data_IF_062473159045
#
_entry.id   IF_062473159045
#
_cell.length_a   1.000
_cell.length_b   1.000
_cell.length_c   1.000
_cell.angle_alpha   90.00
_cell.angle_beta   90.00
_cell.angle_gamma   90.00
#
_symmetry.space_group_name_H-M   'P 1'
#
loop_
_entity.id
_entity.type
_entity.pdbx_description
1 polymer ?
#
# COMPACT_ATOMS: atom_id res chain seq x y z
N UNK A 1 30.09 -9.54 -18.66
CA UNK A 1 29.46 -8.29 -18.14
C UNK A 1 28.44 -7.97 -18.88
N UNK A 2 27.36 -7.64 -19.01
CA UNK A 2 25.82 -6.87 -19.66
C UNK A 2 25.77 -5.48 -19.27
N UNK A 3 25.38 -4.69 -20.25
CA UNK A 3 24.60 -4.00 -20.18
C UNK A 3 23.11 -4.16 -19.98
N UNK A 4 22.31 -3.22 -18.56
CA UNK A 4 21.15 -3.22 -18.66
C UNK A 4 20.78 -1.27 -18.61
N UNK A 5 19.55 -1.67 -19.04
CA UNK A 5 18.81 -0.49 -19.12
C UNK A 5 17.36 -0.81 -18.19
N UNK A 6 17.34 0.12 -16.89
CA UNK A 6 16.46 -0.48 -15.97
C UNK A 6 15.46 0.74 -16.34
N UNK A 7 14.55 0.97 -16.20
CA UNK A 7 12.94 1.86 -16.63
C UNK A 7 12.18 1.78 -15.70
N UNK A 8 12.80 3.25 -14.57
CA UNK A 8 12.19 3.52 -13.26
C UNK A 8 12.72 2.84 -11.89
N UNK A 9 13.17 4.20 -11.38
CA UNK A 9 14.02 4.15 -10.34
C UNK A 9 13.34 4.12 -8.97
N UNK A 10 12.09 3.11 -8.64
CA UNK A 10 11.13 2.93 -7.83
C UNK A 10 12.20 1.53 -7.17
N UNK A 11 11.68 1.01 -6.20
CA UNK A 11 12.12 0.15 -5.43
C UNK A 11 12.57 -0.88 -6.05
N UNK A 12 11.61 -1.51 -6.96
CA UNK A 12 11.82 -2.97 -7.70
C UNK A 12 13.28 -2.52 -8.90
N UNK A 13 12.98 -1.59 -9.21
CA UNK A 13 14.57 -0.96 -10.36
C UNK A 13 15.50 -1.02 -9.32
N UNK A 14 15.53 -0.50 -8.43
CA UNK A 14 16.11 -0.19 -7.51
C UNK A 14 17.24 -1.17 -7.18
N UNK A 15 16.28 -2.16 -7.04
CA UNK A 15 16.82 -3.43 -5.94
C UNK A 15 17.19 -4.50 -7.25
N UNK A 16 16.98 -4.64 -7.99
CA UNK A 16 17.50 -5.01 -9.67
C UNK A 16 18.93 -4.50 -9.93
N UNK A 17 19.18 -2.69 -9.77
CA UNK A 17 20.39 -2.50 -10.81
C UNK A 17 21.39 -2.58 -9.41
N UNK A 18 20.96 -2.78 -7.78
CA UNK A 18 22.19 -2.73 -7.19
C UNK A 18 22.21 -4.56 -7.10
N UNK A 19 21.61 -5.37 -7.37
CA UNK A 19 22.11 -6.82 -7.67
C UNK A 19 22.71 -7.06 -8.44
N UNK A 20 22.53 -6.49 -10.06
CA UNK A 20 22.81 -6.40 -11.01
C UNK A 20 24.77 -6.18 -11.19
N UNK A 21 24.56 -4.32 -10.52
CA UNK A 21 25.89 -4.04 -10.20
C UNK A 21 26.97 -5.24 -8.95
N UNK A 22 26.33 -5.53 -7.88
CA UNK A 22 27.08 -6.63 -7.63
C UNK A 22 27.53 -7.60 -8.14
N UNK A 23 26.89 -7.80 -9.15
CA UNK A 23 27.69 -8.92 -9.79
C UNK A 23 28.36 -8.64 -11.35
N UNK A 24 28.96 -7.75 -11.17
CA UNK A 24 29.86 -7.07 -12.03
C UNK A 24 29.14 -6.49 -13.57
N UNK A 25 27.72 -6.25 -13.49
CA UNK A 25 26.80 -5.71 -14.69
C UNK A 25 27.56 -4.25 -14.61
N UNK A 26 27.24 -3.23 -15.61
CA UNK A 26 26.80 -2.22 -15.89
C UNK A 26 25.38 -2.10 -16.34
N UNK A 27 24.35 -0.60 -14.80
CA UNK A 27 23.34 -0.56 -15.47
C UNK A 27 23.25 0.77 -15.34
N UNK A 28 22.61 1.53 -16.72
CA UNK A 28 21.95 2.47 -16.35
C UNK A 28 20.52 2.56 -16.46
N UNK A 29 19.99 3.26 -14.98
CA UNK A 29 18.50 3.26 -14.59
C UNK A 29 17.81 4.84 -15.04
N UNK A 30 16.97 4.71 -15.52
CA UNK A 30 16.27 6.15 -16.11
C UNK A 30 14.71 6.48 -15.35
N UNK A 31 14.51 7.50 -14.89
CA UNK A 31 13.50 7.72 -14.47
C UNK A 31 12.64 8.60 -14.81
N UNK A 32 11.63 8.88 -14.71
CA UNK A 32 10.47 10.01 -15.74
C UNK A 32 10.25 11.17 -15.23
N UNK A 33 10.25 10.85 -13.66
CA UNK A 33 10.08 12.12 -12.57
C UNK A 33 11.49 12.51 -12.33
N UNK A 34 11.04 13.76 -11.74
CA UNK A 34 12.68 14.47 -11.08
C UNK A 34 12.67 13.65 -9.74
N UNK A 35 12.44 12.51 -9.09
CA UNK A 35 12.64 12.01 -7.95
C UNK A 35 12.67 10.81 -8.24
N UNK A 36 13.90 10.13 -7.42
CA UNK A 36 13.92 8.37 -7.32
C UNK A 36 12.91 8.01 -5.95
N UNK A 37 13.33 6.53 -6.15
CA UNK A 37 12.23 5.99 -5.05
C UNK A 37 10.91 5.36 -5.70
N UNK A 38 10.50 6.10 -6.48
CA UNK A 38 9.08 5.63 -7.26
C UNK A 38 7.30 5.86 -6.21
N UNK A 39 6.83 5.07 -5.57
CA UNK A 39 5.87 5.36 -4.78
C UNK A 39 6.27 5.58 -3.42
N UNK A 40 7.24 4.95 -3.12
CA UNK A 40 8.37 4.81 -1.84
C UNK A 40 8.48 5.97 -1.57
N UNK A 41 8.93 7.43 -2.34
CA UNK A 41 9.33 8.96 -2.11
C UNK A 41 8.64 8.79 -0.87
N UNK A 42 9.72 9.22 -0.39
CA UNK A 42 9.60 10.19 1.14
C UNK A 42 9.89 11.56 1.34
N UNK A 43 9.45 12.66 1.14
CA UNK A 43 10.36 13.88 1.28
C UNK A 43 10.32 14.21 3.14
N UNK A 44 11.42 15.27 3.24
CA UNK A 44 11.35 15.42 4.88
C UNK A 44 10.66 17.06 4.59
N UNK A 45 9.60 17.21 5.41
CA UNK A 45 9.23 18.80 5.84
C UNK A 45 9.19 19.14 6.87
N UNK A 46 9.76 20.16 7.36
CA UNK A 46 9.71 20.38 9.15
C UNK A 46 9.94 19.00 10.07
N UNK A 47 10.70 18.55 9.52
CA UNK A 47 11.37 17.41 10.40
C UNK A 47 10.78 16.39 10.47
N UNK A 48 9.41 16.15 9.42
CA UNK A 48 8.44 14.78 9.64
C UNK A 48 8.90 14.42 8.01
N UNK A 49 8.82 13.26 8.19
CA UNK A 49 8.70 11.88 6.48
C UNK A 49 7.86 11.69 6.09
N UNK A 50 7.45 12.36 5.14
CA UNK A 50 5.91 12.88 4.44
C UNK A 50 6.26 11.57 3.15
N UNK A 51 4.96 10.72 3.03
CA UNK A 51 4.85 10.42 2.14
C UNK A 51 4.21 10.71 1.08
N UNK A 52 5.14 11.12 -0.20
CA UNK A 52 4.58 11.39 -0.91
C UNK A 52 3.23 10.82 -2.03
N UNK A 53 3.30 9.25 -2.13
CA UNK A 53 2.48 8.69 -2.89
C UNK A 53 1.38 7.58 -2.08
N UNK A 54 1.40 7.90 -0.84
CA UNK A 54 0.21 7.41 0.76
C UNK A 54 1.44 6.26 0.96
N UNK A 55 0.89 6.11 2.54
CA UNK A 55 1.35 5.38 3.69
C UNK A 55 1.93 3.95 2.79
N UNK A 56 3.39 4.06 3.29
CA UNK A 56 3.91 2.88 2.92
C UNK A 56 4.45 2.03 4.21
N UNK A 57 3.78 1.05 4.64
CA UNK A 57 4.48 0.41 5.87
C UNK A 57 5.02 -0.89 5.42
N UNK A 58 6.60 -0.87 5.67
CA UNK A 58 7.42 -2.29 5.15
C UNK A 58 6.76 -3.64 6.27
N UNK A 59 6.41 -4.85 5.35
CA UNK A 59 6.41 -5.88 6.60
C UNK A 59 6.87 -6.65 5.82
N UNK A 60 6.80 -7.91 6.19
CA UNK A 60 7.07 -9.42 5.36
C UNK A 60 6.97 -10.91 6.48
N UNK A 61 6.70 -11.94 6.27
CA UNK A 61 7.11 -13.03 6.73
C UNK A 61 8.55 -14.07 6.78
N UNK A 62 9.41 -12.67 5.58
CA UNK A 62 10.39 -13.95 5.45
C UNK A 62 11.71 -13.00 5.99
N UNK A 63 12.65 -13.38 7.09
CA UNK A 63 13.40 -12.77 7.52
C UNK A 63 14.57 -12.55 6.80
N UNK A 64 14.87 -12.81 5.71
CA UNK A 64 16.16 -12.43 4.56
C UNK A 64 15.56 -11.52 3.91
N UNK A 65 14.43 -11.36 3.67
CA UNK A 65 13.82 -9.85 3.17
C UNK A 65 14.34 -8.51 4.14
N UNK A 66 13.29 -8.91 5.09
CA UNK A 66 13.81 -8.10 6.57
C UNK A 66 15.17 -7.57 7.30
N UNK A 67 16.12 -8.29 7.02
CA UNK A 67 17.52 -8.79 6.94
C UNK A 67 18.22 -7.80 5.77
N UNK A 68 17.53 -8.43 4.65
CA UNK A 68 17.86 -7.39 3.48
C UNK A 68 17.96 -5.63 3.41
N UNK A 69 16.74 -5.21 3.80
CA UNK A 69 16.20 -4.07 3.61
C UNK A 69 17.12 -3.36 5.02
N UNK A 70 17.10 -3.97 5.61
CA UNK A 70 18.22 -3.24 6.54
C UNK A 70 19.40 -2.80 6.97
N UNK A 71 19.92 -3.57 5.70
CA UNK A 71 21.22 -3.19 4.92
C UNK A 71 21.29 -1.22 4.72
N UNK A 72 20.27 -1.12 3.99
CA UNK A 72 19.84 0.40 3.54
C UNK A 72 18.87 1.50 4.43
N UNK A 73 18.57 0.52 5.63
CA UNK A 73 17.77 2.01 6.81
C UNK A 73 17.44 0.77 7.85
N UNK A 74 17.99 1.98 8.82
CA UNK A 74 17.38 1.38 10.59
C UNK A 74 15.77 1.13 10.50
N UNK A 75 14.92 0.20 10.78
CA UNK A 75 13.44 0.38 10.75
C UNK A 75 13.07 0.54 11.93
N UNK A 76 12.31 1.09 12.60
CA UNK A 76 11.26 1.24 13.79
C UNK A 76 10.46 0.32 13.92
N UNK A 77 9.71 0.52 15.54
CA UNK A 77 8.84 -0.99 15.58
C UNK A 77 7.54 -0.62 14.93
N UNK A 78 7.16 0.65 14.49
CA UNK A 78 5.87 0.91 14.28
C UNK A 78 5.10 -0.40 13.37
N UNK A 79 3.82 -0.23 14.70
CA UNK A 79 3.23 -1.53 14.27
C UNK A 79 1.68 -0.57 13.43
N UNK A 80 1.26 -1.45 12.09
CA UNK A 80 0.13 -0.61 11.81
C UNK A 80 -0.88 -0.54 12.01
N UNK A 81 -1.42 0.13 12.86
CA UNK A 81 -3.23 0.01 13.24
C UNK A 81 -3.97 0.83 13.05
N UNK A 82 -4.51 0.96 11.39
CA UNK A 82 -5.31 2.51 10.93
C UNK A 82 -6.34 1.89 11.84
N UNK A 83 -7.51 3.19 11.87
CA UNK A 83 -9.01 3.15 12.47
C UNK A 83 -9.79 3.72 11.04
N UNK A 84 -11.48 3.06 11.13
CA UNK A 84 -12.31 3.75 10.29
C UNK A 84 -12.83 4.35 11.39
N UNK A 85 -13.38 5.60 10.42
CA UNK A 85 -14.32 6.39 10.79
C UNK A 85 -15.39 6.43 9.96
N UNK A 86 -16.96 6.18 10.67
CA UNK A 86 -18.31 6.08 9.76
C UNK A 86 -18.91 7.02 10.66
N UNK A 87 -19.48 8.51 9.94
CA UNK A 87 -20.09 9.05 10.45
C UNK A 87 -19.83 9.58 11.80
N UNK A 88 -18.62 9.24 12.19
CA UNK A 88 -18.01 10.02 13.78
C UNK A 88 -17.69 8.64 14.69
N UNK A 89 -18.39 7.45 14.57
CA UNK A 89 -18.08 6.37 15.16
C UNK A 89 -16.75 5.70 15.01
N UNK A 90 -15.91 5.51 16.08
CA UNK A 90 -14.65 4.79 15.47
C UNK A 90 -14.38 3.55 15.83
N UNK A 91 -13.99 2.77 14.34
CA UNK A 91 -13.83 0.92 14.83
C UNK A 91 -12.31 0.83 14.57
N UNK A 92 -11.78 0.19 15.20
CA UNK A 92 -9.99 -0.75 14.72
C UNK A 92 -10.48 -1.29 13.46
N UNK A 93 -9.13 -1.10 12.92
CA UNK A 93 -9.03 -1.64 11.76
C UNK A 93 -7.37 -2.85 12.26
N UNK A 94 -7.74 -3.95 11.87
CA UNK A 94 -8.35 -5.01 10.74
C UNK A 94 -9.66 -5.33 11.75
N UNK A 95 -10.53 -5.86 11.29
CA UNK A 95 -11.94 -6.15 11.52
C UNK A 95 -11.35 -7.29 13.18
N UNK A 96 -11.81 -7.05 14.17
CA UNK A 96 -11.35 -7.82 15.56
C UNK A 96 -12.03 -7.65 16.52
N UNK A 97 -11.89 -8.34 17.52
CA UNK A 97 -12.96 -8.45 18.81
C UNK A 97 -12.67 -6.89 19.01
N UNK A 98 -12.19 -5.82 19.02
CA UNK A 98 -12.24 -4.26 19.30
C UNK A 98 -13.41 -4.40 18.39
N UNK A 99 -13.62 -4.57 16.95
CA UNK A 99 -14.65 -4.12 16.13
C UNK A 99 -16.04 -4.71 16.88
N UNK A 100 -15.65 -5.82 16.53
CA UNK A 100 -17.03 -6.68 17.00
C UNK A 100 -17.31 -5.96 18.53
N UNK A 101 -16.75 -6.21 19.06
CA UNK A 101 -17.62 -5.42 20.98
C UNK A 101 -17.75 -4.13 20.82
N UNK A 102 -17.13 -3.30 19.79
CA UNK A 102 -17.99 -1.65 19.88
C UNK A 102 -19.27 -1.84 18.94
N UNK A 103 -18.78 -2.58 17.82
CA UNK A 103 -20.51 -2.88 17.07
C UNK A 103 -21.50 -3.49 18.04
N UNK A 104 -21.38 -4.82 18.36
CA UNK A 104 -22.30 -5.80 18.90
C UNK A 104 -22.15 -5.81 20.21
N UNK A 105 -21.36 -5.47 20.91
CA UNK A 105 -21.03 -5.42 22.51
C UNK A 105 -20.85 -6.92 22.90
N UNK A 106 -20.20 -7.73 21.91
CA UNK A 106 -19.96 -9.10 22.37
C UNK A 106 -18.36 -8.53 22.99
N UNK A 107 -17.99 -10.22 23.71
CA UNK A 107 -16.63 -9.93 24.38
C UNK A 107 -15.81 -11.42 24.30
N UNK A 108 -16.36 -12.64 23.88
CA UNK A 108 -15.56 -13.89 23.42
C UNK A 108 -15.57 -13.84 22.19
N UNK A 109 -15.20 -14.64 21.37
CA UNK A 109 -14.72 -14.80 20.29
C UNK A 109 -16.15 -15.67 19.54
N UNK A 110 -16.51 -16.80 20.23
CA UNK A 110 -17.81 -17.41 19.96
C UNK A 110 -18.93 -16.27 20.04
N UNK A 111 -19.22 -15.68 20.70
CA UNK A 111 -20.22 -14.39 20.16
C UNK A 111 -20.21 -13.93 19.15
N UNK A 112 -19.10 -13.52 18.89
CA UNK A 112 -18.85 -12.74 17.63
C UNK A 112 -19.04 -13.40 16.18
N UNK A 113 -18.57 -14.83 16.05
CA UNK A 113 -18.75 -16.24 15.47
C UNK A 113 -20.16 -15.95 15.21
N UNK A 114 -21.23 -16.43 15.90
CA UNK A 114 -22.15 -16.52 16.33
C UNK A 114 -22.89 -15.28 15.33
N UNK A 115 -22.73 -14.11 15.78
CA UNK A 115 -23.31 -12.73 15.23
C UNK A 115 -22.82 -13.18 13.77
N UNK A 116 -21.82 -13.00 13.70
CA UNK A 116 -21.45 -13.24 11.63
C UNK A 116 -22.08 -14.33 10.90
N UNK A 117 -21.95 -15.45 11.87
CA UNK A 117 -22.87 -16.62 10.99
C UNK A 117 -24.66 -16.07 10.93
N UNK A 118 -24.76 -15.61 12.09
CA UNK A 118 -26.71 -15.42 11.90
C UNK A 118 -26.92 -14.53 10.77
N UNK A 119 -25.78 -13.52 10.76
CA UNK A 119 -26.04 -12.14 9.28
C UNK A 119 -25.43 -12.84 8.17
N UNK A 120 -24.91 -13.88 8.28
CA UNK A 120 -24.54 -14.56 6.79
C UNK A 120 -25.32 -15.71 6.44
N UNK A 121 -26.63 -15.87 7.19
CA UNK A 121 -27.74 -16.56 6.90
C UNK A 121 -28.57 -15.67 5.42
N UNK A 122 -28.00 -14.71 5.25
CA UNK A 122 -29.46 -13.74 4.43
C UNK A 122 -28.47 -14.77 2.87
N UNK A 123 -27.14 -14.87 2.72
CA UNK A 123 -26.38 -15.63 1.45
C UNK A 123 -27.07 -17.30 1.37
N UNK A 124 -27.62 -17.51 2.20
CA UNK A 124 -28.54 -18.51 1.77
C UNK A 124 -27.92 -20.17 1.59
N UNK A 125 -26.44 -20.00 2.21
CA UNK A 125 -25.43 -20.94 1.27
C UNK A 125 -24.80 -21.14 0.32
N UNK A 126 -25.40 -19.84 -0.61
CA UNK A 126 -24.41 -19.28 -1.59
C UNK A 126 -23.59 -19.13 -1.86
N UNK A 127 -22.63 -19.68 -2.69
CA UNK A 127 -21.09 -19.01 -3.27
C UNK A 127 -21.73 -17.33 -3.35
N UNK A 128 -20.30 -16.80 -2.55
CA UNK A 128 -20.17 -15.45 -3.59
C UNK A 128 -20.02 -15.18 -4.81
N UNK A 129 -20.44 -14.53 -5.23
CA UNK A 129 -20.23 -14.10 -6.81
C UNK A 129 -20.01 -12.73 -6.85
N UNK A 130 -20.35 -11.96 -6.22
CA UNK A 130 -19.47 -10.53 -6.05
C UNK A 130 -19.13 -10.06 -4.83
N UNK A 131 -18.49 -8.70 -4.34
CA UNK A 131 -17.92 -8.55 -3.62
C UNK A 131 -19.00 -7.80 -1.86
N UNK A 132 -20.20 -7.57 -2.37
CA UNK A 132 -21.33 -7.66 -1.66
C UNK A 132 -21.18 -9.26 -1.17
N UNK A 133 -21.11 -9.74 -1.62
CA UNK A 133 -21.66 -11.26 -1.05
C UNK A 133 -20.55 -12.01 -0.43
N UNK A 134 -19.08 -11.35 -1.13
CA UNK A 134 -17.76 -12.54 -0.10
C UNK A 134 -17.67 -11.14 1.05
N UNK A 135 -18.12 -10.15 0.73
CA UNK A 135 -18.21 -9.47 2.73
C UNK A 135 -18.81 -9.61 3.51
N UNK A 136 -20.11 -9.72 3.09
CA UNK A 136 -21.45 -10.70 3.87
C UNK A 136 -20.67 -12.06 4.28
N UNK A 137 -20.17 -13.09 3.63
CA UNK A 137 -19.85 -14.47 3.83
C UNK A 137 -18.28 -14.36 5.04
N UNK A 138 -17.68 -12.90 4.97
CA UNK A 138 -16.61 -12.92 6.16
C UNK A 138 -16.93 -12.20 7.52
N UNK A 139 -17.94 -11.20 6.96
CA UNK A 139 -17.91 -10.12 8.35
C UNK A 139 -18.79 -10.19 8.78
N UNK A 140 -20.12 -10.56 8.06
CA UNK A 140 -21.62 -10.01 8.16
C UNK A 140 -22.03 -9.28 7.79
N UNK A 141 -23.23 -8.77 7.51
CA UNK A 141 -24.07 -7.32 6.91
C UNK A 141 -23.62 -6.53 7.63
N UNK A 142 -23.55 -6.14 8.95
CA UNK A 142 -23.42 -4.72 9.54
C UNK A 142 -22.13 -4.09 9.35
N UNK A 143 -21.03 -4.89 9.58
CA UNK A 143 -19.46 -4.53 9.38
C UNK A 143 -19.72 -4.01 7.19
N UNK A 144 -20.06 -5.13 7.13
CA UNK A 144 -20.30 -4.89 5.25
C UNK A 144 -20.69 -3.14 5.25
N UNK A 145 -22.00 -3.06 5.59
CA UNK A 145 -22.57 -1.97 5.43
C UNK A 145 -22.16 -0.08 6.10
N UNK A 146 -21.39 -0.79 7.20
CA UNK A 146 -20.73 0.64 7.96
C UNK A 146 -19.36 0.82 7.61
N UNK A 147 -18.15 -0.32 7.22
CA UNK A 147 -16.94 -0.49 7.08
C UNK A 147 -16.39 -0.59 5.53
N UNK A 148 -17.25 -1.60 4.91
CA UNK A 148 -16.60 -2.01 3.44
C UNK A 148 -17.59 -1.66 2.08
N UNK A 149 -18.42 -1.16 2.41
CA UNK A 149 -19.66 -1.31 1.40
C UNK A 149 -19.48 0.48 0.33
N UNK A 150 -19.66 1.47 1.30
CA UNK A 150 -19.55 3.09 0.39
C UNK A 150 -18.27 3.15 0.54
N UNK A 151 -16.85 2.98 1.68
CA UNK A 151 -15.54 2.90 1.43
C UNK A 151 -15.16 2.69 -0.06
N UNK A 152 -15.47 1.17 -0.04
CA UNK A 152 -15.00 0.44 -1.53
C UNK A 152 -15.75 0.92 -2.69
N UNK A 153 -17.06 1.53 -2.65
CA UNK A 153 -17.19 2.05 -3.67
C UNK A 153 -17.03 3.51 -4.58
N UNK A 154 -16.40 3.90 -2.74
CA UNK A 154 -15.64 5.39 -3.20
C UNK A 154 -14.51 5.15 -4.16
N UNK A 155 -13.66 3.99 -3.34
CA UNK A 155 -12.07 3.50 -4.34
C UNK A 155 -12.43 3.10 -5.45
N UNK A 156 -13.64 2.43 -5.95
CA UNK A 156 -13.80 2.01 -7.38
C UNK A 156 -14.44 3.06 -8.54
N UNK A 157 -15.26 3.69 -7.74
CA UNK A 157 -16.29 4.30 -8.19
C UNK A 157 -17.38 3.25 -9.08
N UNK A 158 -17.69 2.19 -8.35
CA UNK A 158 -18.39 1.08 -8.81
C UNK A 158 -19.52 0.70 -7.48
N UNK A 159 -20.74 0.33 -7.69
CA UNK A 159 -21.60 -0.38 -6.82
C UNK A 159 -20.33 -1.91 -6.66
N UNK A 160 -20.66 -2.34 -5.09
CA UNK A 160 -19.75 -3.04 -4.65
C UNK A 160 -20.48 -4.86 -5.37
N UNK A 161 -22.05 -4.74 -5.61
CA UNK A 161 -22.39 -5.84 -6.44
C UNK A 161 -21.86 -6.10 -7.79
N UNK A 162 -21.14 -5.00 -8.51
CA UNK A 162 -20.29 -5.22 -9.71
C UNK A 162 -19.33 -5.51 -9.55
N UNK A 163 -18.56 -5.57 -8.61
CA UNK A 163 -17.38 -5.70 -8.31
C UNK A 163 -16.88 -7.36 -8.03
N UNK A 164 -16.10 -8.02 -8.69
CA UNK A 164 -15.60 -9.05 -7.97
C UNK A 164 -14.90 -9.58 -6.46
N UNK A 165 -15.73 -10.55 -6.44
CA UNK A 165 -15.31 -11.12 -4.67
C UNK A 165 -14.10 -11.31 -4.79
N UNK A 166 -12.88 -11.33 -5.73
CA UNK A 166 -11.58 -11.51 -5.00
C UNK A 166 -10.85 -10.32 -4.65
N UNK A 167 -11.59 -9.12 -4.84
CA UNK A 167 -10.91 -7.75 -4.02
C UNK A 167 -10.86 -7.65 -2.67
N UNK A 168 -11.78 -8.34 -2.04
CA UNK A 168 -12.14 -8.40 -0.94
C UNK A 168 -11.68 -9.88 -0.37
N UNK A 169 -11.31 -10.91 -1.09
CA UNK A 169 -11.05 -11.90 0.25
C UNK A 169 -10.00 -11.89 0.91
N UNK A 170 -8.96 -11.38 0.52
CA UNK A 170 -7.82 -11.03 1.66
C UNK A 170 -8.26 -10.05 2.91
N UNK A 171 -9.60 -9.72 3.38
CA UNK A 171 -9.97 -8.90 4.35
C UNK A 171 -9.84 -9.19 5.65
N UNK A 172 -8.31 -8.73 6.57
CA UNK A 172 -8.38 -9.45 7.46
C UNK A 172 -9.50 -9.60 8.80
N UNK A 173 -9.88 -10.81 8.68
CA UNK A 173 -10.70 -10.92 10.25
C UNK A 173 -9.88 -11.98 11.17
N UNK A 174 -10.03 -11.16 12.19
CA UNK A 174 -9.77 -11.84 14.05
C UNK A 174 -10.57 -11.99 14.92
N UNK A 175 -10.37 -12.68 15.35
CA UNK A 175 -11.33 -13.48 16.93
C UNK A 175 -10.17 -13.08 18.00
N UNK A 176 -9.30 -12.01 18.12
CA UNK A 176 -8.46 -11.56 18.90
C UNK A 176 -8.61 -10.21 19.48
N UNK A 177 -8.48 -9.60 20.50
CA UNK A 177 -8.17 -8.00 20.50
C UNK A 177 -7.05 -7.25 20.27
N UNK A 178 -5.87 -8.22 19.11
CA UNK A 178 -5.04 -7.87 18.66
C UNK A 178 -5.44 -6.69 17.47
N UNK A 179 -4.88 -5.62 17.58
CA UNK A 179 -5.16 -3.92 16.33
C UNK A 179 -3.92 -4.65 15.54
N UNK A 180 -2.91 -5.31 15.26
CA UNK A 180 -2.23 -5.13 14.52
C UNK A 180 -2.70 -5.44 13.22
N UNK A 181 -2.34 -4.56 11.72
CA UNK A 181 -3.22 -4.60 10.68
C UNK A 181 -2.13 -5.95 9.73
N UNK A 182 -1.27 -5.90 9.62
CA UNK A 182 -0.28 -7.35 9.48
C UNK A 182 -0.27 -8.55 10.20
N UNK A 183 -0.26 -9.97 9.45
CA UNK A 183 -0.13 -11.19 10.37
C UNK A 183 1.74 -11.12 10.51
N UNK A 184 2.73 -10.66 9.05
CA UNK A 184 3.78 -11.04 9.14
C UNK A 184 4.23 -10.19 10.80
N UNK A 185 5.76 -11.52 10.72
CA UNK A 185 6.27 -11.28 12.37
C UNK A 185 7.48 -9.87 11.93
N UNK A 186 7.95 -9.40 11.06
CA UNK A 186 8.27 -8.06 10.60
C UNK A 186 8.03 -7.25 10.09
N UNK A 187 7.87 -5.95 10.97
CA UNK A 187 7.26 -4.42 10.34
C UNK A 187 8.04 -3.49 11.05
N UNK A 188 7.62 -2.22 10.06
CA UNK A 188 8.51 -0.79 10.33
C UNK A 188 8.52 -0.01 9.44
N UNK A 189 8.42 1.25 9.59
CA UNK A 189 8.97 2.63 9.24
C UNK A 189 10.44 2.27 9.16
N UNK A 190 11.10 3.12 7.63
CA UNK A 190 12.44 3.67 8.04
C UNK A 190 12.80 4.50 8.51
N UNK A 191 13.37 4.77 9.69
CA UNK A 191 13.63 5.97 10.55
C UNK A 191 14.74 6.56 9.05
N UNK A 192 14.06 7.97 9.19
CA UNK A 192 14.71 9.16 7.98
C UNK A 192 14.20 8.92 6.91
N UNK A 193 13.15 8.03 6.49
CA UNK A 193 12.14 7.64 5.69
C UNK A 193 12.62 6.37 4.52
N UNK A 194 11.87 6.41 3.59
CA UNK A 194 12.21 5.69 2.38
C UNK A 194 13.26 5.32 1.25
N UNK A 195 13.46 7.05 0.99
CA UNK A 195 14.11 7.48 0.19
C UNK A 195 15.39 7.04 0.12
N UNK A 196 16.25 7.35 1.47
CA UNK A 196 17.77 6.56 1.46
C UNK A 196 17.74 5.22 1.18
N UNK A 197 16.69 4.54 1.19
CA UNK A 197 17.09 2.73 0.90
C UNK A 197 16.81 2.98 -0.76
N UNK A 198 16.50 3.50 -1.71
CA UNK A 198 16.92 4.00 -3.09
C UNK A 198 18.35 4.30 -3.32
N UNK A 199 18.14 5.27 -2.74
CA UNK A 199 19.53 6.43 -2.71
C UNK A 199 21.10 5.18 -3.07
N UNK A 200 20.73 4.73 -1.44
CA UNK A 200 22.11 3.22 -0.78
C UNK A 200 22.01 2.14 -1.72
N UNK A 201 20.77 1.86 -2.54
CA UNK A 201 21.00 1.01 -3.47
C UNK A 201 21.49 1.09 -5.17
N UNK A 202 21.47 2.18 -5.05
CA UNK A 202 21.47 3.47 -6.74
C UNK A 202 23.35 3.53 -5.92
N UNK A 203 24.00 4.03 -5.02
CA UNK A 203 24.87 4.25 -5.01
C UNK A 203 26.19 3.29 -5.25
N UNK A 204 26.68 2.94 -6.73
CA UNK A 204 27.70 2.02 -7.02
C UNK A 204 28.38 2.53 -7.93
N UNK A 205 29.75 2.31 -8.16
CA UNK A 205 30.40 3.03 -9.80
C UNK A 205 29.87 2.09 -10.80
N UNK A 206 29.09 1.34 -10.90
CA UNK A 206 28.62 -0.08 -12.34
C UNK A 206 26.73 1.19 -12.45
N UNK A 207 26.49 1.79 -11.87
CA UNK A 207 25.03 2.34 -11.49
C UNK A 207 25.27 3.60 -12.03
N UNK A 208 24.44 4.52 -13.22
CA UNK A 208 24.35 5.63 -13.61
C UNK A 208 22.88 5.72 -13.66
N UNK A 209 22.42 6.88 -12.32
CA UNK A 209 20.78 7.29 -12.84
C UNK A 209 20.90 8.39 -13.60
N UNK A 210 19.61 8.49 -14.32
CA UNK A 210 19.04 9.43 -15.16
C UNK A 210 17.73 9.87 -14.78
N UNK A 211 17.32 11.26 -14.01
CA UNK A 211 16.23 11.27 -14.00
C UNK A 211 15.22 12.66 -14.76
N UNK A 212 13.98 12.87 -15.03
CA UNK A 212 13.60 13.47 -15.94
C UNK A 212 13.56 12.98 -17.28
N UNK A 213 13.03 11.63 -17.55
CA UNK A 213 14.12 11.00 -18.71
C UNK A 213 12.70 9.91 -19.02
N UNK A 214 12.09 9.99 -19.51
CA UNK A 214 11.01 9.12 -20.19
C UNK A 214 11.67 8.09 -21.31
N UNK A 215 11.06 6.69 -21.02
CA UNK A 215 11.43 5.80 -21.94
C UNK A 215 11.32 5.71 -23.29
N UNK A 216 10.09 6.38 -23.71
CA UNK A 216 8.95 6.24 -24.76
C UNK A 216 9.84 7.53 -25.39
N UNK A 217 10.76 8.63 -24.66
CA UNK A 217 11.16 9.56 -25.89
C UNK A 217 11.96 8.91 -27.10
N UNK A 218 12.78 7.60 -26.15
CA UNK A 218 14.07 6.76 -27.40
C UNK A 218 13.84 5.30 -27.28
N UNK A 219 12.80 5.32 -27.16
CA UNK A 219 12.60 3.67 -27.15
C UNK A 219 13.39 2.54 -27.95
N UNK A 220 13.01 3.02 -29.31
CA UNK A 220 13.83 2.02 -30.15
C UNK A 220 15.16 2.22 -30.19
N UNK A 221 15.83 3.04 -29.47
CA UNK A 221 16.94 3.73 -29.62
C UNK A 221 18.05 2.59 -28.16
N UNK A 222 16.84 3.05 -27.25
CA UNK A 222 17.09 2.35 -25.36
C UNK A 222 17.19 0.72 -25.81
N UNK A 223 15.65 0.11 -26.73
CA UNK A 223 15.69 -1.41 -27.30
C UNK A 223 16.98 -2.00 -28.08
N UNK A 224 18.14 -0.65 -28.57
CA UNK A 224 19.40 -1.49 -29.69
C UNK A 224 20.69 -1.46 -28.84
N UNK A 225 20.55 -0.33 -27.96
CA UNK A 225 22.01 0.35 -27.72
C UNK A 225 22.25 -0.52 -25.78
N UNK A 226 21.12 -1.44 -25.28
CA UNK A 226 21.25 -2.07 -24.63
C UNK A 226 21.02 -3.33 -24.32
N UNK A 227 21.91 -4.72 -23.79
CA UNK A 227 22.09 -5.97 -23.75
C UNK A 227 20.59 -6.34 -23.29
N UNK A 228 20.38 -5.74 -22.47
CA UNK A 228 18.69 -6.08 -21.68
C UNK A 228 18.00 -4.96 -21.39
N UNK A 229 16.54 -4.62 -21.36
CA UNK A 229 15.77 -3.59 -21.06
C UNK A 229 14.91 -4.38 -19.83
N UNK A 230 15.17 -3.76 -18.82
CA UNK A 230 14.50 -4.06 -17.62
C UNK A 230 13.55 -3.11 -17.06
N UNK A 231 11.91 -3.27 -18.04
CA UNK A 231 10.76 -2.29 -18.17
C UNK A 231 10.13 -2.31 -16.47
N UNK A 232 9.91 -1.29 -15.59
CA UNK A 232 8.65 -1.17 -14.69
C UNK A 232 7.75 -0.80 -14.53
N UNK A 233 7.38 -0.10 -15.78
CA UNK A 233 6.04 0.97 -16.31
C UNK A 233 5.06 0.00 -16.47
N UNK A 234 4.03 0.57 -16.99
CA UNK A 234 2.61 0.08 -17.84
C UNK A 234 2.79 -0.65 -18.72
N UNK A 235 2.91 -1.99 -18.77
CA UNK A 235 3.19 -3.27 -19.80
C UNK A 235 2.02 -3.15 -20.64
N UNK A 236 0.93 -2.79 -20.61
CA UNK A 236 0.00 -2.17 -21.96
C UNK A 236 0.48 -1.28 -22.82
N UNK A 237 1.15 -0.18 -22.22
CA UNK A 237 2.40 0.98 -22.89
C UNK A 237 3.12 0.52 -23.51
N UNK A 238 3.84 -0.33 -22.80
CA UNK A 238 5.04 -0.86 -23.22
C UNK A 238 4.72 -1.68 -24.41
N UNK A 239 3.72 -2.17 -25.01
CA UNK A 239 3.14 -3.07 -26.36
C UNK A 239 2.50 -2.27 -27.17
N UNK A 240 2.17 -0.51 -27.09
CA UNK A 240 1.67 0.29 -27.43
C UNK A 240 0.19 0.07 -27.67
N UNK A 241 -0.29 -0.60 -26.36
CA UNK A 241 -1.89 -0.60 -26.28
C UNK A 241 -2.59 -1.83 -27.02
N UNK A 242 -1.76 -2.81 -28.06
CA UNK A 242 -2.06 -3.91 -29.30
C UNK A 242 -3.39 -4.38 -28.71
N UNK A 243 -3.15 -5.09 -27.18
CA UNK A 243 -4.69 -5.61 -26.55
C UNK A 243 -5.47 -4.99 -26.07
N UNK A 244 -5.27 -3.56 -25.83
CA UNK A 244 -6.23 -3.00 -25.05
C UNK A 244 -5.00 -2.44 -23.81
N UNK A 245 -6.10 -1.56 -22.91
CA UNK A 245 -5.55 -0.78 -22.06
C UNK A 245 -6.02 -1.33 -21.02
N UNK A 246 -5.64 -1.73 -19.88
CA UNK A 246 -5.48 -2.22 -18.76
C UNK A 246 -6.41 -1.26 -17.33
N UNK A 247 -7.53 -1.84 -16.89
CA UNK A 247 -8.01 -0.54 -15.66
C UNK A 247 -7.26 -0.74 -14.49
N UNK A 248 -7.33 0.27 -13.83
CA UNK A 248 -6.81 0.87 -12.88
C UNK A 248 -7.48 2.04 -12.08
N UNK A 249 -7.04 2.73 -10.89
CA UNK A 249 -7.83 3.35 -10.27
C UNK A 249 -6.76 4.47 -9.95
N UNK A 250 -6.61 5.33 -10.06
CA UNK A 250 -5.67 6.98 -9.74
C UNK A 250 -5.79 7.40 -8.63
N UNK A 251 -5.21 7.08 -7.80
CA UNK A 251 -4.96 8.28 -6.85
C UNK A 251 -4.54 9.68 -6.64
N UNK A 252 -5.23 10.79 -6.10
CA UNK A 252 -4.77 12.06 -5.96
C UNK A 252 -4.37 11.88 -4.22
N UNK A 253 -3.44 12.82 -4.37
CA UNK A 253 -2.95 12.89 -3.39
C UNK A 253 -2.93 14.76 -2.56
N UNK A 254 -3.32 14.81 -1.42
CA UNK A 254 -3.48 16.72 -1.15
C UNK A 254 -3.21 16.72 0.21
N UNK A 255 -1.98 17.63 -0.09
CA UNK A 255 -1.17 17.60 1.25
C UNK A 255 -1.33 18.86 1.48
N UNK A 256 -1.92 19.17 3.56
CA UNK A 256 -1.76 20.55 4.55
C UNK A 256 -1.39 20.02 5.15
N UNK A 257 -0.24 21.17 5.67
CA UNK A 257 0.15 21.38 6.82
C UNK A 257 -0.96 22.65 7.52
N UNK A 258 -0.77 21.90 8.60
CA UNK A 258 -1.79 22.12 10.21
C UNK A 258 -1.13 22.50 11.39
N UNK A 259 -1.38 23.99 11.61
CA UNK A 259 -0.86 24.46 13.08
C UNK A 259 -1.53 23.79 14.26
N UNK A 260 -1.42 22.12 14.31
CA UNK A 260 -1.79 21.57 15.47
C UNK A 260 -0.19 20.41 15.81
N UNK A 261 -0.70 20.48 17.09
CA UNK A 261 0.60 19.33 16.95
C UNK A 261 0.12 17.79 16.86
N UNK A 262 -1.48 17.54 17.17
CA UNK A 262 -1.76 16.31 16.77
C UNK A 262 -2.91 16.26 15.98
N UNK A 263 -3.28 15.75 15.15
CA UNK A 263 -4.51 16.54 14.30
C UNK A 263 -5.58 15.22 14.49
N UNK A 264 -5.54 13.50 14.19
CA UNK A 264 -5.96 12.80 14.21
C UNK A 264 -5.70 11.29 15.37
N UNK A 265 -5.07 11.47 15.67
CA UNK A 265 -4.65 10.98 17.01
C UNK A 265 -3.77 9.30 16.69
N UNK A 266 -3.81 9.17 15.34
CA UNK A 266 -3.22 8.16 14.52
C UNK A 266 -2.04 8.38 13.16
N UNK A 267 -1.99 7.38 13.08
CA UNK A 267 -1.30 7.62 11.14
C UNK A 267 -2.18 7.35 10.57
N UNK A 268 -2.99 6.50 10.45
CA UNK A 268 -4.27 6.79 9.20
C UNK A 268 -5.62 6.23 10.05
N UNK A 269 -6.44 7.06 9.11
CA UNK A 269 -8.08 6.94 9.34
C UNK A 269 -8.55 7.10 8.19
N UNK A 270 -8.95 6.05 7.63
CA UNK A 270 -10.20 5.31 6.63
C UNK A 270 -11.39 6.21 7.24
N UNK A 271 -11.93 6.94 5.92
CA UNK A 271 -13.09 7.45 5.85
C UNK A 271 -14.36 6.36 5.42
N UNK A 272 -15.12 5.65 5.72
CA UNK A 272 -15.95 4.73 4.89
C UNK A 272 -17.28 4.99 5.04
N UNK A 273 -17.58 6.41 5.05
CA UNK A 273 -19.03 6.98 4.53
C UNK A 273 -18.65 7.62 3.39
N UNK A 274 -20.25 7.51 2.22
CA UNK A 274 -19.70 8.16 1.63
C UNK A 274 -19.82 9.74 0.86
N UNK A 275 -20.19 10.44 2.08
CA UNK A 275 -20.38 11.86 2.12
C UNK A 275 -18.69 12.41 1.98
N UNK A 276 -18.16 11.77 2.85
CA UNK A 276 -16.76 12.41 2.71
C UNK A 276 -16.14 11.74 1.63
N UNK A 277 -15.20 13.10 1.18
CA UNK A 277 -15.36 13.40 -0.39
C UNK A 277 -14.03 12.46 -0.73
N UNK A 278 -13.19 11.60 0.28
CA UNK A 278 -11.43 11.00 0.47
C UNK A 278 -12.11 10.62 1.24
N UNK A 279 -10.93 9.00 0.97
CA UNK A 279 -10.96 7.87 1.79
C UNK A 279 -10.34 7.56 2.69
N UNK A 280 -9.26 8.22 2.57
CA UNK A 280 -8.32 8.64 4.36
C UNK A 280 -7.58 9.80 4.66
N UNK A 281 -7.23 9.64 5.65
CA UNK A 281 -6.27 11.03 5.93
C UNK A 281 -4.83 10.21 7.09
N UNK A 282 -3.88 10.60 6.34
CA UNK A 282 -2.85 10.02 6.77
C UNK A 282 -1.85 11.45 7.78
N UNK A 283 -1.52 11.15 8.75
CA UNK A 283 -0.86 12.04 9.82
C UNK A 283 0.52 11.16 10.14
N UNK A 284 1.16 11.94 8.59
CA UNK A 284 2.61 11.37 8.60
C UNK A 284 3.34 10.92 9.93
N UNK A 285 3.30 12.30 11.05
CA UNK A 285 4.32 12.35 12.13
C UNK A 285 4.35 11.19 13.06
N UNK A 286 2.96 10.51 13.08
CA UNK A 286 2.97 9.38 13.57
C UNK A 286 3.50 8.21 13.21
N UNK A 287 4.47 7.93 11.81
CA UNK A 287 4.89 6.87 11.61
C UNK A 287 6.63 6.83 12.54
N UNK A 288 6.95 7.89 12.79
CA UNK A 288 8.18 7.72 14.03
C UNK A 288 7.75 8.55 14.83
N UNK A 289 8.34 7.72 16.35
CA UNK A 289 8.43 7.77 17.48
C UNK A 289 9.01 9.53 18.01
N UNK A 290 8.21 9.71 18.58
CA UNK A 290 8.63 11.42 18.82
C UNK A 290 8.78 12.66 18.04
N UNK A 291 8.17 12.52 17.14
CA UNK A 291 7.98 13.96 16.26
C UNK A 291 6.98 14.53 16.43
#
# INVERSE_FOLDING_TARGET
MTNYLVVGAGLFGATFAHEAAKRGHKVHVIEKRDHIAGNIYTKEIDGIQVHQYGAHIFHTSKKEIWDYVNQFAEFNRYTNSPIANFHGEIYNMPFNMNTFNKLWGVITPEEAEKKIEEQRAVLNGKRPENLEEQAISLVGTDIYKKLVKEYTEKQWGRDAKELPPFIIKRLPVRFTYDNNYFNDPYQGIPIGGYTQIVEKMLDDDNITVETNTDFFDKKDEYLKDYDKVVFTGMIDQFFDYKLGELEYRSLRFETEELDVDNYQGNAVVNYTDKETPYTRIIEHKHFEFGK
#
